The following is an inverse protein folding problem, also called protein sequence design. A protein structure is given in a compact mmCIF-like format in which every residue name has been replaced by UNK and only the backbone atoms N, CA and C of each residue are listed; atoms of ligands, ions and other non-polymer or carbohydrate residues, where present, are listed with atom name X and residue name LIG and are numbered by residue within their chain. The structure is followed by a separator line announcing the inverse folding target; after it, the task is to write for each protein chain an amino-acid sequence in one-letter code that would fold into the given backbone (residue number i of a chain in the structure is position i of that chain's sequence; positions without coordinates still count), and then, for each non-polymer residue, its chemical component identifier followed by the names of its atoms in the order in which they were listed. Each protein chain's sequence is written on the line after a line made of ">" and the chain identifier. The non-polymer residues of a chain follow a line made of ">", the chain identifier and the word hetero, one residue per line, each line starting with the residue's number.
data_IF_319949332575
#
_entry.id   IF_319949332575
#
_cell.length_a   1.000
_cell.length_b   1.000
_cell.length_c   1.000
_cell.angle_alpha   90.00
_cell.angle_beta   90.00
_cell.angle_gamma   90.00
#
_symmetry.space_group_name_H-M   'P 1'
#
loop_
_entity.id
_entity.type
_entity.pdbx_description
1 polymer ?
#
# COMPACT_ATOMS: atom_id res chain seq x y z
N UNK A 1 25.75 -31.10 -10.34
CA UNK A 1 25.26 -30.46 -8.22
C UNK A 1 25.75 -29.29 -8.37
N UNK A 2 25.49 -28.04 -8.93
CA UNK A 2 25.65 -26.87 -9.10
C UNK A 2 25.35 -26.15 -8.29
N UNK A 3 25.45 -25.89 -6.88
CA UNK A 3 24.75 -24.87 -5.67
C UNK A 3 25.15 -23.48 -6.39
N UNK A 4 24.20 -22.74 -6.85
CA UNK A 4 24.14 -21.42 -7.08
C UNK A 4 23.35 -20.42 -6.03
N UNK A 5 24.06 -20.41 -5.18
CA UNK A 5 23.74 -19.96 -3.59
C UNK A 5 24.19 -18.43 -4.56
N UNK A 6 22.94 -18.15 -4.35
CA UNK A 6 22.72 -16.15 -4.67
C UNK A 6 22.92 -15.74 -3.52
N UNK A 7 24.05 -15.15 -3.23
CA UNK A 7 24.76 -13.76 -3.10
C UNK A 7 23.89 -12.60 -2.92
N UNK A 8 22.66 -12.58 -2.82
CA UNK A 8 22.65 -11.42 -1.86
C UNK A 8 23.25 -10.48 -1.02
N UNK A 9 24.09 -9.41 -1.62
CA UNK A 9 24.61 -8.10 -1.34
C UNK A 9 23.76 -7.95 -0.17
N UNK A 10 23.76 -7.50 0.89
CA UNK A 10 23.44 -7.01 2.49
C UNK A 10 23.78 -5.51 1.87
N UNK A 11 23.02 -4.90 0.83
CA UNK A 11 23.49 -3.29 0.62
C UNK A 11 22.05 -3.35 0.86
N UNK A 12 21.97 -2.14 1.83
CA UNK A 12 20.41 -1.54 2.73
C UNK A 12 19.37 -0.98 1.52
N UNK A 13 19.31 -1.87 0.77
CA UNK A 13 18.90 -1.68 -0.80
C UNK A 13 17.01 -1.24 -0.35
N UNK A 14 16.42 -0.80 -1.38
CA UNK A 14 14.99 -0.25 -0.95
C UNK A 14 14.57 -1.41 -1.42
N UNK A 15 13.45 -2.19 -0.99
CA UNK A 15 12.75 -3.08 -1.48
C UNK A 15 11.50 -3.50 -0.97
N UNK A 16 10.48 -3.18 -1.80
CA UNK A 16 9.05 -3.73 -2.24
C UNK A 16 8.70 -5.07 -1.55
N UNK A 17 7.62 -5.36 -0.85
CA UNK A 17 7.10 -6.97 -0.90
C UNK A 17 5.84 -6.64 -0.93
N UNK A 18 5.45 -7.15 -1.67
CA UNK A 18 3.95 -7.48 -1.25
C UNK A 18 3.48 -8.88 -0.41
N UNK A 19 2.44 -8.27 0.14
CA UNK A 19 2.09 -9.39 1.35
C UNK A 19 0.64 -9.07 1.60
N UNK A 20 -0.17 -10.13 2.30
CA UNK A 20 -1.80 -10.16 2.31
C UNK A 20 -2.54 -10.52 0.82
N UNK A 21 -3.39 -10.94 0.52
CA UNK A 21 -4.19 -11.12 -0.58
C UNK A 21 -6.15 -9.67 0.03
N UNK A 22 -5.50 -9.35 -1.59
CA UNK A 22 -7.03 -8.25 -0.79
C UNK A 22 -8.18 -9.60 -1.64
N UNK A 23 -9.12 -9.44 -0.96
CA UNK A 23 -10.82 -10.93 -0.87
C UNK A 23 -11.59 -10.04 -1.61
N UNK A 24 -11.78 -10.76 -2.41
CA UNK A 24 -13.02 -10.50 -3.78
C UNK A 24 -13.96 -9.24 -3.58
N UNK A 25 -14.34 -8.44 -4.13
CA UNK A 25 -15.23 -7.21 -4.09
C UNK A 25 -16.35 -7.24 -5.16
N UNK A 26 -16.96 -6.39 -5.69
CA UNK A 26 -18.05 -6.43 -5.69
C UNK A 26 -18.16 -6.48 -7.50
N UNK A 27 -16.69 -6.14 -7.93
CA UNK A 27 -16.63 -7.06 -9.57
C UNK A 27 -16.25 -8.43 -9.76
N UNK A 28 -16.23 -8.95 -8.24
CA UNK A 28 -15.54 -10.40 -7.79
C UNK A 28 -14.02 -10.86 -8.34
N UNK A 29 -13.31 -9.77 -7.92
CA UNK A 29 -11.73 -10.19 -7.74
C UNK A 29 -11.42 -9.28 -6.96
N UNK A 30 -10.16 -9.38 -6.04
CA UNK A 30 -9.67 -8.58 -5.06
C UNK A 30 -8.91 -7.92 -5.42
N UNK A 31 -8.97 -6.65 -5.32
CA UNK A 31 -7.97 -5.42 -5.27
C UNK A 31 -6.19 -5.50 -4.85
N UNK A 32 -5.46 -5.69 -5.75
CA UNK A 32 -4.21 -5.40 -5.70
C UNK A 32 -3.13 -4.40 -5.39
N UNK A 33 -2.35 -4.21 -4.46
CA UNK A 33 -1.65 -2.95 -4.23
C UNK A 33 -0.19 -2.83 -5.10
N UNK A 34 0.78 -1.85 -5.21
CA UNK A 34 1.63 -2.01 -6.04
C UNK A 34 2.39 -0.56 -5.64
N UNK A 35 3.57 -0.62 -5.32
CA UNK A 35 4.40 0.10 -4.64
C UNK A 35 5.98 0.56 -5.56
N UNK A 36 6.01 1.70 -6.26
CA UNK A 36 7.38 1.79 -6.60
C UNK A 36 7.89 2.96 -6.38
N UNK A 37 9.45 2.84 -5.81
CA UNK A 37 10.54 3.99 -5.59
C UNK A 37 11.62 4.38 -6.41
N UNK A 38 10.83 5.79 -6.99
CA UNK A 38 12.26 6.14 -8.05
C UNK A 38 13.25 6.95 -6.95
N UNK A 39 14.46 6.53 -6.62
CA UNK A 39 15.29 7.77 -6.12
C UNK A 39 15.31 8.75 -6.95
N UNK A 40 16.06 8.66 -8.12
CA UNK A 40 16.41 9.52 -9.11
C UNK A 40 15.57 10.80 -8.96
N UNK A 41 13.89 10.49 -9.50
CA UNK A 41 12.84 11.33 -8.94
C UNK A 41 12.11 11.59 -7.76
N UNK A 42 13.09 11.44 -6.34
CA UNK A 42 12.71 11.49 -5.31
C UNK A 42 11.34 11.47 -5.24
N UNK A 43 10.51 10.14 -5.65
CA UNK A 43 9.20 10.12 -6.06
C UNK A 43 8.63 8.30 -5.35
N UNK A 44 7.60 8.36 -4.50
CA UNK A 44 6.78 7.43 -4.17
C UNK A 44 5.91 6.96 -4.89
N UNK A 45 5.43 6.16 -5.56
CA UNK A 45 3.85 6.04 -6.04
C UNK A 45 3.96 4.73 -5.78
N UNK A 46 2.12 4.60 -5.15
CA UNK A 46 0.92 3.94 -4.88
C UNK A 46 0.34 3.41 -5.90
N UNK A 47 0.29 2.13 -6.50
CA UNK A 47 -1.08 1.95 -7.22
C UNK A 47 -1.78 1.00 -6.54
N UNK A 48 -3.60 0.86 -7.40
CA UNK A 48 -3.99 0.00 -6.85
C UNK A 48 -5.07 -0.49 -8.26
N UNK A 49 -5.05 -2.10 -8.32
CA UNK A 49 -6.46 -2.53 -9.12
C UNK A 49 -6.31 -4.14 -9.20
N UNK A 50 -7.55 -4.17 -9.18
CA UNK A 50 -8.75 -3.56 -9.96
C UNK A 50 -9.53 -3.24 -8.37
N UNK A 51 -9.46 -1.61 -7.87
CA UNK A 51 -10.39 -1.69 -7.20
C UNK A 51 -12.10 -1.21 -7.76
N UNK A 52 -12.89 -0.80 -7.16
CA UNK A 52 -14.48 -0.61 -7.37
C UNK A 52 -14.20 0.95 -8.22
N UNK A 53 -14.67 1.17 -9.21
CA UNK A 53 -14.36 2.31 -10.40
C UNK A 53 -15.68 3.13 -10.21
N UNK A 54 -15.10 4.73 -10.07
CA UNK A 54 -15.97 4.95 -9.75
C UNK A 54 -16.39 5.48 -8.19
N UNK A 55 -15.61 4.94 -7.30
CA UNK A 55 -15.52 4.40 -6.06
C UNK A 55 -14.45 5.53 -5.08
N UNK A 56 -14.80 6.00 -3.90
CA UNK A 56 -13.87 6.77 -3.46
C UNK A 56 -12.72 5.59 -2.79
N UNK A 57 -11.64 5.99 -2.44
CA UNK A 57 -10.73 5.21 -1.68
C UNK A 57 -9.70 6.18 -0.50
N UNK A 58 -9.01 5.56 -0.28
CA UNK A 58 -7.72 6.18 0.24
C UNK A 58 -6.97 4.96 0.66
N UNK A 59 -5.48 5.62 0.49
CA UNK A 59 -4.27 5.41 0.67
C UNK A 59 -3.42 5.26 1.95
N UNK A 60 -3.08 4.26 2.53
CA UNK A 60 -3.14 4.29 4.27
C UNK A 60 -1.70 3.61 4.62
N UNK A 61 -0.52 3.75 4.95
CA UNK A 61 0.16 3.18 6.18
C UNK A 61 0.22 2.95 7.27
N UNK A 62 1.29 1.86 7.78
CA UNK A 62 1.36 1.95 9.25
C UNK A 62 2.82 1.05 9.23
N UNK A 63 3.13 0.93 10.41
CA UNK A 63 4.18 0.38 11.34
C UNK A 63 4.34 -1.39 11.02
N UNK A 64 2.89 -1.97 11.34
CA UNK A 64 3.27 -2.94 11.88
C UNK A 64 2.38 -4.26 10.71
N UNK A 65 2.58 -5.05 10.29
CA UNK A 65 2.08 -6.40 9.70
C UNK A 65 1.11 -6.84 10.07
N UNK A 66 0.06 -6.91 9.97
CA UNK A 66 -1.12 -7.82 10.65
C UNK A 66 -1.97 -8.72 9.70
N UNK A 67 -2.90 -9.39 9.99
CA UNK A 67 -3.71 -9.75 8.89
C UNK A 67 -4.88 -10.04 10.21
N UNK A 68 -6.18 -9.21 9.62
CA UNK A 68 -7.53 -9.54 10.34
C UNK A 68 -8.69 -8.84 9.59
N UNK A 69 -9.51 -9.91 9.91
CA UNK A 69 -11.47 -9.73 8.94
C UNK A 69 -11.86 -7.67 9.20
N UNK A 70 -11.85 -6.89 8.16
CA UNK A 70 -11.95 -5.66 8.43
C UNK A 70 -13.34 -5.60 7.05
N UNK A 71 -14.50 -5.34 7.24
CA UNK A 71 -15.38 -5.09 6.09
C UNK A 71 -15.22 -5.94 5.35
N UNK A 72 -15.07 -5.69 4.14
CA UNK A 72 -15.18 -7.66 3.19
C UNK A 72 -13.96 -8.04 2.97
N UNK A 73 -13.36 -7.21 3.07
CA UNK A 73 -11.97 -7.64 3.64
C UNK A 73 -10.93 -7.75 4.62
N UNK A 74 -9.59 -7.84 4.07
CA UNK A 74 -8.65 -7.69 5.61
C UNK A 74 -7.61 -6.34 5.79
N UNK A 75 -7.99 -6.23 6.84
CA UNK A 75 -7.28 -5.13 7.41
C UNK A 75 -5.52 -5.80 7.65
N UNK A 76 -4.59 -5.18 6.71
CA UNK A 76 -3.10 -5.70 7.00
C UNK A 76 -1.64 -4.49 7.45
N UNK A 77 -2.48 -3.58 8.18
CA UNK A 77 -1.55 -2.56 8.83
C UNK A 77 -1.85 -2.69 10.19
N UNK A 78 -1.36 -2.51 11.03
CA UNK A 78 -1.88 -2.61 12.81
C UNK A 78 -0.47 -1.37 12.92
N UNK A 79 -0.67 -0.98 14.21
CA UNK A 79 0.10 0.05 14.87
C UNK A 79 -0.86 1.58 14.66
N UNK A 80 0.01 2.45 14.79
CA UNK A 80 -0.91 3.54 14.35
C UNK A 80 -1.00 3.55 12.83
N UNK A 81 -2.52 4.06 12.78
CA UNK A 81 -2.27 4.04 10.68
C UNK A 81 -2.58 5.40 10.48
N UNK A 82 -2.22 5.88 9.40
CA UNK A 82 -2.00 7.17 8.89
C UNK A 82 -2.33 7.36 7.42
N UNK A 83 -3.79 7.67 7.17
CA UNK A 83 -4.32 8.01 5.89
C UNK A 83 -3.42 9.05 5.19
N UNK A 84 -3.38 8.62 4.00
CA UNK A 84 -2.54 9.93 3.05
C UNK A 84 -4.06 10.52 2.13
N UNK A 85 -4.59 11.45 3.17
CA UNK A 85 -5.60 12.59 2.33
C UNK A 85 -5.26 13.18 1.16
N UNK A 86 -6.12 14.18 0.96
CA UNK A 86 -7.78 13.51 0.73
C UNK A 86 -7.69 11.74 -0.03
N UNK A 87 -8.94 11.49 0.35
CA UNK A 87 -9.37 10.20 -0.94
C UNK A 87 -9.54 10.40 -2.19
N UNK A 88 -9.10 9.59 -2.76
CA UNK A 88 -9.27 10.00 -4.44
C UNK A 88 -9.96 8.91 -4.54
N UNK A 89 -10.76 9.08 -5.95
CA UNK A 89 -12.00 8.80 -6.84
C UNK A 89 -11.30 7.83 -7.77
N UNK A 90 -11.94 6.43 -7.69
CA UNK A 90 -10.94 5.53 -8.35
C UNK A 90 -11.39 5.79 -9.48
N UNK A 91 -10.48 5.57 -11.05
CA UNK A 91 -10.70 5.75 -12.02
C UNK A 91 -11.89 4.66 -12.64
N UNK A 92 -12.50 4.49 -13.83
CA UNK A 92 -13.67 3.68 -14.52
C UNK A 92 -13.53 2.32 -14.56
N UNK A 93 -11.96 2.26 -14.79
CA UNK A 93 -11.83 0.47 -15.15
C UNK A 93 -11.54 -0.34 -13.54
N UNK A 94 -10.99 1.03 -12.54
CA UNK A 94 -10.79 0.17 -11.10
C UNK A 94 -9.61 0.55 -10.70
N UNK A 95 -9.08 1.30 -11.27
CA UNK A 95 -7.78 1.76 -11.47
C UNK A 95 -7.15 3.13 -10.57
N UNK A 96 -6.69 3.65 -9.85
CA UNK A 96 -5.67 4.75 -9.23
C UNK A 96 -4.20 4.25 -8.72
N UNK A 97 -4.01 5.72 -9.24
CA UNK A 97 -2.45 6.23 -8.79
C UNK A 97 -2.28 6.71 -8.07
N UNK A 98 -1.66 7.12 -7.13
CA UNK A 98 -1.32 8.12 -6.10
C UNK A 98 0.85 8.12 -5.59
N UNK A 99 1.03 9.77 -5.96
CA UNK A 99 1.91 9.85 -5.50
C UNK A 99 2.21 10.17 -4.61
N UNK A 100 3.07 10.57 -3.32
CA UNK A 100 3.58 10.29 -2.39
C UNK A 100 4.59 11.60 -2.07
N UNK A 101 4.22 12.47 -1.30
CA UNK A 101 4.83 13.67 -1.21
C UNK A 101 5.25 13.50 0.20
N UNK A 102 6.35 13.32 0.21
CA UNK A 102 7.39 13.56 1.34
C UNK A 102 7.85 14.31 2.31
N UNK A 103 7.03 15.93 2.21
CA UNK A 103 7.02 16.99 2.51
C UNK A 103 6.39 17.53 3.28
N UNK A 104 4.88 16.70 2.94
CA UNK A 104 3.60 17.01 3.71
C UNK A 104 3.34 16.04 4.72
N UNK A 105 2.46 16.09 5.92
CA UNK A 105 1.96 15.60 6.73
C UNK A 105 1.07 14.74 5.80
N UNK A 106 0.78 13.30 6.39
CA UNK A 106 1.54 12.80 7.67
C UNK A 106 2.88 12.05 7.27
N UNK A 107 3.83 12.10 6.04
CA UNK A 107 4.82 11.65 6.00
C UNK A 107 6.21 12.25 6.12
N UNK A 108 5.20 13.78 6.59
CA UNK A 108 7.16 14.36 6.96
C UNK A 108 6.61 14.82 8.46
N UNK A 109 6.06 14.03 9.24
CA UNK A 109 6.11 15.05 10.88
C UNK A 109 5.62 13.46 11.46
N UNK A 110 5.82 14.03 12.77
CA UNK A 110 5.70 13.31 14.03
C UNK A 110 5.49 11.55 13.55
N UNK A 111 5.21 10.78 14.59
CA UNK A 111 5.30 9.08 14.50
C UNK A 111 4.93 8.41 13.17
N UNK A 112 4.64 9.16 12.28
CA UNK A 112 4.45 8.59 10.91
C UNK A 112 5.22 9.44 9.75
N UNK A 113 5.90 10.08 10.29
CA UNK A 113 6.93 10.70 9.50
C UNK A 113 7.57 9.56 8.68
N UNK A 114 8.36 9.34 7.31
CA UNK A 114 8.81 8.70 6.83
C UNK A 114 10.68 8.74 6.49
N UNK A 115 11.15 7.66 6.83
CA UNK A 115 12.41 8.35 6.91
C UNK A 115 13.45 7.60 6.47
N UNK A 116 14.75 7.17 5.99
CA UNK A 116 15.53 6.72 5.33
C UNK A 116 16.06 5.48 6.36
N UNK A 117 16.34 4.11 5.76
CA UNK A 117 16.08 3.24 6.76
C UNK A 117 14.81 2.50 7.65
N UNK A 118 13.46 3.20 7.05
CA UNK A 118 12.74 2.92 8.09
C UNK A 118 11.91 1.75 7.43
N UNK A 119 10.37 1.29 7.63
CA UNK A 119 9.82 0.38 6.86
C UNK A 119 8.33 0.59 7.21
N UNK A 120 7.55 1.13 5.98
CA UNK A 120 6.38 1.01 6.26
C UNK A 120 5.46 0.51 5.25
N UNK A 121 4.38 -0.36 5.64
CA UNK A 121 3.29 -1.16 4.85
C UNK A 121 2.20 0.03 4.44
N UNK A 122 1.75 -0.21 3.16
CA UNK A 122 0.77 0.38 2.48
C UNK A 122 -0.23 -0.73 2.10
N UNK A 123 -1.35 0.22 2.20
CA UNK A 123 -2.83 -0.48 1.73
C UNK A 123 -4.02 0.79 1.35
N UNK A 124 -4.56 -0.05 0.37
CA UNK A 124 -5.82 1.15 -0.04
C UNK A 124 -7.20 0.09 0.97
N UNK A 125 -8.16 1.46 1.37
CA UNK A 125 -9.32 0.96 1.32
C UNK A 125 -10.83 1.47 0.55
N UNK A 126 -11.34 1.39 0.31
CA UNK A 126 -12.20 1.64 -1.22
C UNK A 126 -13.64 1.60 -0.42
N UNK A 127 -14.67 2.10 -1.05
CA UNK A 127 -15.62 1.65 -1.16
C UNK A 127 -16.20 0.68 -1.86
N UNK A 128 -16.75 -0.09 -1.47
CA UNK A 128 -18.00 -0.82 -2.65
C UNK A 128 -19.21 -1.34 -2.11
N UNK A 129 -19.87 -0.67 -2.38
CA UNK A 129 -20.97 -0.76 -2.28
C UNK A 129 -22.34 -2.15 -1.84
N UNK A 130 -21.45 -2.82 -2.35
CA UNK A 130 -21.82 -4.57 -1.88
C UNK A 130 -21.73 -4.76 -0.48
N UNK A 131 -22.11 -5.85 0.51
CA UNK A 131 -21.91 -6.41 1.60
C UNK A 131 -21.94 -5.00 2.55
N UNK A 132 -20.46 -5.02 3.13
CA UNK A 132 -20.21 -4.23 4.55
C UNK A 132 -20.33 -2.57 4.16
N UNK A 133 -20.23 -2.61 2.65
CA UNK A 133 -20.57 -1.06 2.06
C UNK A 133 -18.36 -1.04 2.07
N UNK A 134 -17.41 -1.26 2.11
CA UNK A 134 -16.61 -1.53 1.67
C UNK A 134 -15.60 -2.29 1.88
N UNK A 135 -14.19 -2.42 0.99
CA UNK A 135 -13.23 -3.30 0.81
C UNK A 135 -11.51 -2.86 1.35
N UNK A 136 -10.83 -3.80 0.94
CA UNK A 136 -9.71 -3.11 0.99
C UNK A 136 -8.42 -4.12 0.06
N UNK A 137 -7.55 -3.61 -0.53
CA UNK A 137 -6.50 -4.04 -1.17
C UNK A 137 -5.68 -5.01 -0.47
N UNK A 138 -4.79 -6.18 -1.04
CA UNK A 138 -3.64 -6.75 -0.92
C UNK A 138 -2.88 -5.48 0.34
N UNK A 139 -1.64 -5.62 0.70
CA UNK A 139 -0.23 -4.91 1.27
C UNK A 139 1.06 -4.77 0.54
N UNK A 140 1.61 -4.02 0.83
CA UNK A 140 3.00 -3.98 0.53
C UNK A 140 3.75 -3.16 1.52
N UNK A 141 4.45 -4.12 1.85
CA UNK A 141 5.69 -3.19 2.60
C UNK A 141 7.12 -2.75 1.55
N UNK A 142 7.19 -1.53 2.43
CA UNK A 142 8.88 -0.97 1.69
C UNK A 142 9.74 -0.87 2.43
N UNK A 143 10.96 -0.89 2.57
CA UNK A 143 12.20 -0.48 2.98
C UNK A 143 12.58 0.93 2.61
N UNK A 144 12.80 2.03 3.14
CA UNK A 144 13.23 2.92 2.52
C UNK A 144 14.98 2.52 2.69
N UNK A 145 15.80 2.87 1.45
CA UNK A 145 16.96 2.65 2.41
C UNK A 145 17.60 4.14 2.26
N UNK A 146 18.41 4.16 3.45
CA UNK A 146 19.26 4.99 3.72
C UNK A 146 19.64 6.57 2.72
#
# INVERSE_FOLDING_TARGET
>A
MDGSGSLRRITGECEVTNYCTGLPNSTGVGASISVSLSITENALTLEVDPAVGGQFGVFYYGPDPISQPFGDGLRCIGGDVYRLNPPQLVGGGGELTRHVDFTQPPASSGSAQILAGSTWNFQFGYRDLSGTGFNLSGAAALVFCP
#
